data_IF_844727995916
#
_entry.id   IF_844727995916
#
_cell.length_a   1.000
_cell.length_b   1.000
_cell.length_c   1.000
_cell.angle_alpha   90.00
_cell.angle_beta   90.00
_cell.angle_gamma   90.00
#
_symmetry.space_group_name_H-M   'P 1'
#
loop_
_entity.id
_entity.type
_entity.pdbx_description
1 polymer ?
#
# COMPACT_ATOMS: atom_id res chain seq x y z
N UNK A 1 -11.93 -12.82 11.81
CA UNK A 1 -10.41 -13.30 12.24
C UNK A 1 -10.73 -12.43 13.09
N UNK A 2 -9.34 -12.92 14.49
CA UNK A 2 -9.14 -12.51 15.30
C UNK A 2 -8.31 -10.56 15.28
N UNK A 3 -8.93 -9.97 16.32
CA UNK A 3 -8.53 -8.19 15.93
C UNK A 3 -6.76 -8.41 15.82
N UNK A 4 -6.02 -9.21 17.01
CA UNK A 4 -4.53 -9.19 16.95
C UNK A 4 -4.01 -9.63 15.77
N UNK A 5 -4.64 -10.69 14.71
CA UNK A 5 -3.80 -11.12 13.47
C UNK A 5 -4.19 -10.71 12.23
N UNK A 6 -5.68 -9.56 12.56
CA UNK A 6 -5.24 -8.49 10.97
C UNK A 6 -4.74 -7.26 11.31
N UNK A 7 -4.52 -7.27 12.94
CA UNK A 7 -3.90 -5.82 13.03
C UNK A 7 -2.16 -6.32 12.35
N UNK A 8 -1.70 -7.09 12.92
CA UNK A 8 -0.34 -8.05 12.60
C UNK A 8 -0.03 -7.71 10.79
N UNK A 9 -1.20 -8.54 10.22
CA UNK A 9 -1.01 -8.79 8.60
C UNK A 9 -1.74 -7.26 8.22
N UNK A 10 -2.48 -6.57 8.98
CA UNK A 10 -2.09 -5.00 7.85
C UNK A 10 -1.23 -3.92 8.15
N UNK A 11 -0.41 -4.07 9.52
CA UNK A 11 1.09 -3.60 9.71
C UNK A 11 1.97 -4.02 9.20
N UNK A 12 2.04 -5.52 8.85
CA UNK A 12 3.23 -6.55 7.83
C UNK A 12 2.40 -5.68 6.60
N UNK A 13 1.60 -5.72 5.41
CA UNK A 13 1.07 -5.30 4.21
C UNK A 13 1.43 -3.40 4.30
N UNK A 14 0.91 -2.78 5.63
CA UNK A 14 1.66 -1.50 5.33
C UNK A 14 3.23 -1.38 5.12
N UNK A 15 3.90 -1.89 5.81
CA UNK A 15 5.34 -1.71 5.76
C UNK A 15 5.73 -2.29 4.82
N UNK A 16 5.23 -4.00 3.85
CA UNK A 16 5.63 -3.98 2.93
C UNK A 16 5.51 -2.85 1.70
N UNK A 17 4.28 -2.38 1.86
CA UNK A 17 4.08 -1.17 0.71
C UNK A 17 4.60 -0.05 0.86
N UNK A 18 5.33 0.20 1.86
CA UNK A 18 6.42 1.34 2.33
C UNK A 18 8.04 0.76 2.09
N UNK A 19 8.28 -0.11 1.97
CA UNK A 19 9.39 -0.36 1.44
C UNK A 19 9.47 -1.19 0.18
N UNK A 20 8.12 -1.10 -0.40
CA UNK A 20 8.08 -1.41 -2.27
C UNK A 20 8.68 -0.65 -2.62
N UNK A 21 8.53 0.78 -2.49
CA UNK A 21 8.88 1.63 -3.47
C UNK A 21 10.04 2.09 -3.84
N UNK A 22 11.26 2.05 -2.40
CA UNK A 22 12.52 2.02 -2.54
C UNK A 22 13.04 0.82 -3.65
N UNK A 23 12.16 -0.31 -3.62
CA UNK A 23 12.55 -1.27 -4.67
C UNK A 23 12.72 -0.95 -5.83
N UNK A 24 11.11 0.04 -6.28
CA UNK A 24 10.29 0.45 -7.61
C UNK A 24 11.79 1.46 -7.58
N UNK A 25 12.08 2.24 -7.40
CA UNK A 25 12.90 3.28 -7.74
C UNK A 25 14.15 2.78 -7.78
N UNK A 26 14.55 1.69 -7.25
CA UNK A 26 15.99 1.11 -7.60
C UNK A 26 15.99 0.67 -8.88
N UNK A 27 14.62 -0.08 -9.01
CA UNK A 27 14.61 -0.86 -10.99
C UNK A 27 14.47 0.05 -11.90
N UNK A 28 14.00 1.10 -11.37
CA UNK A 28 13.58 2.33 -12.61
C UNK A 28 15.12 3.21 -12.65
N UNK A 29 15.95 3.21 -11.73
CA UNK A 29 17.25 3.65 -11.88
C UNK A 29 18.15 2.74 -12.21
N UNK A 30 18.13 1.90 -12.52
CA UNK A 30 18.62 0.89 -13.11
C UNK A 30 18.64 0.90 -14.56
N UNK A 31 17.34 0.65 -14.65
CA UNK A 31 16.61 0.64 -16.36
C UNK A 31 17.15 1.94 -16.69
N UNK A 32 17.05 2.90 -16.59
CA UNK A 32 17.56 4.63 -16.67
C UNK A 32 18.82 4.61 -16.85
N UNK A 33 19.83 3.72 -15.91
CA UNK A 33 20.90 3.93 -16.09
C UNK A 33 21.97 3.04 -16.95
N UNK A 34 21.71 2.20 -18.29
CA UNK A 34 21.57 1.37 -19.30
C UNK A 34 21.66 2.72 -20.67
N UNK A 35 21.64 3.79 -20.06
CA UNK A 35 21.51 4.70 -21.37
C UNK A 35 22.21 6.13 -21.10
N UNK A 36 22.70 6.02 -19.78
CA UNK A 36 23.95 6.85 -19.76
C UNK A 36 24.26 7.23 -18.09
N UNK A 37 25.48 7.12 -17.96
CA UNK A 37 25.69 6.78 -16.48
C UNK A 37 25.63 8.30 -15.13
N UNK A 38 25.84 9.41 -15.85
CA UNK A 38 25.51 10.39 -15.92
C UNK A 38 24.29 10.86 -14.93
N UNK A 39 23.28 9.65 -15.43
CA UNK A 39 21.71 9.29 -14.82
C UNK A 39 21.98 8.57 -13.18
N UNK A 40 23.15 7.87 -12.93
CA UNK A 40 23.04 6.79 -11.81
C UNK A 40 23.15 7.24 -10.93
N UNK A 41 24.16 8.59 -10.98
CA UNK A 41 24.26 9.66 -9.51
C UNK A 41 23.10 10.13 -9.22
N UNK A 42 22.52 10.93 -10.03
CA UNK A 42 20.66 11.79 -10.03
C UNK A 42 20.31 10.57 -9.25
N UNK A 43 19.99 9.43 -10.02
CA UNK A 43 18.87 8.43 -9.33
C UNK A 43 19.20 8.60 -8.21
N UNK A 44 20.55 8.29 -7.84
CA UNK A 44 20.92 7.56 -5.89
C UNK A 44 21.28 8.54 -5.33
N UNK A 45 21.12 9.56 -5.84
CA UNK A 45 20.43 10.85 -4.67
C UNK A 45 18.93 10.94 -4.85
N UNK A 46 18.42 11.27 -5.77
CA UNK A 46 16.68 11.02 -5.84
C UNK A 46 16.76 9.74 -4.86
N UNK A 47 16.87 8.63 -5.10
CA UNK A 47 16.59 7.45 -4.18
C UNK A 47 16.35 7.76 -3.10
N UNK A 48 17.85 8.44 -2.92
CA UNK A 48 18.40 8.93 -1.34
C UNK A 48 17.88 9.64 -0.15
N UNK A 49 17.27 10.58 -1.29
CA UNK A 49 16.56 11.92 -0.55
C UNK A 49 14.86 11.43 -0.57
N UNK A 50 14.31 10.70 -1.52
CA UNK A 50 13.04 10.19 -1.03
C UNK A 50 13.05 9.19 -0.06
N UNK A 51 14.10 8.28 0.48
CA UNK A 51 14.27 7.83 1.53
C UNK A 51 14.67 8.36 3.07
N UNK A 52 14.86 9.53 2.84
CA UNK A 52 15.64 10.25 3.86
C UNK A 52 14.70 11.37 4.37
N UNK A 53 14.01 12.24 3.41
CA UNK A 53 13.50 13.49 3.54
C UNK A 53 12.45 12.76 4.00
N UNK A 54 11.21 11.87 3.25
CA UNK A 54 9.82 11.43 3.69
C UNK A 54 9.81 10.87 5.12
N UNK A 55 10.25 10.24 5.50
CA UNK A 55 10.33 9.52 7.35
C UNK A 55 10.24 11.01 8.17
N UNK A 56 11.63 11.67 7.63
CA UNK A 56 11.74 12.92 8.22
C UNK A 56 10.71 14.10 8.67
N UNK A 57 10.35 14.13 7.39
CA UNK A 57 8.36 15.01 7.33
C UNK A 57 7.64 14.44 7.66
N UNK A 58 7.41 13.04 7.75
CA UNK A 58 6.89 12.18 8.15
C UNK A 58 6.39 12.44 9.96
N UNK A 59 7.39 12.12 10.57
CA UNK A 59 8.16 12.29 11.81
C UNK A 59 7.95 13.14 12.15
N UNK A 60 8.72 14.38 11.91
CA UNK A 60 8.48 16.13 11.97
C UNK A 60 6.64 16.26 12.79
N UNK A 61 6.07 15.87 11.14
CA UNK A 61 4.32 16.25 11.21
C UNK A 61 3.50 15.68 12.16
N UNK A 62 4.11 14.25 12.44
CA UNK A 62 3.59 13.76 13.54
C UNK A 62 3.56 14.10 15.02
N UNK A 63 4.98 14.41 14.94
CA UNK A 63 5.38 14.76 16.25
C UNK A 63 4.54 15.97 16.74
N UNK A 64 4.72 16.53 15.66
CA UNK A 64 3.68 18.27 16.17
C UNK A 64 2.48 18.14 15.72
N UNK A 65 1.40 17.49 15.40
CA UNK A 65 0.44 17.19 15.26
C UNK A 65 -0.24 16.38 17.01
N UNK A 66 0.62 14.90 16.51
CA UNK A 66 0.17 14.55 18.44
C UNK A 66 0.16 15.33 19.65
N UNK A 67 1.53 16.26 19.65
CA UNK A 67 1.62 17.49 20.74
C UNK A 67 0.74 18.43 20.54
N UNK A 68 0.65 18.89 19.70
CA UNK A 68 -0.68 19.63 19.51
C UNK A 68 -2.41 19.06 20.16
N UNK A 69 -2.65 17.95 19.55
CA UNK A 69 -3.49 17.31 19.90
C UNK A 69 -3.77 17.10 21.34
N UNK A 70 -2.59 16.15 21.77
CA UNK A 70 -2.55 15.69 23.21
C UNK A 70 -2.43 16.99 24.53
N UNK A 71 -2.22 17.98 23.50
CA UNK A 71 -1.95 19.47 24.37
C UNK A 71 -3.59 20.00 24.67
N UNK A 72 -4.25 19.79 23.64
CA UNK A 72 -6.00 20.08 23.48
C UNK A 72 -6.34 19.56 24.08
N UNK A 73 -6.10 18.22 24.25
CA UNK A 73 -6.65 16.95 25.35
C UNK A 73 -6.93 17.32 26.99
N UNK A 74 -6.16 18.12 27.26
CA UNK A 74 -5.27 18.21 28.42
C UNK A 74 -6.40 19.62 28.76
N UNK A 75 -6.54 20.25 27.91
CA UNK A 75 -7.35 21.41 28.47
C UNK A 75 -8.97 21.52 28.04
N UNK A 76 -9.69 21.05 27.19
CA UNK A 76 -10.75 20.57 26.92
C UNK A 76 -11.43 18.98 26.73
N UNK A 77 -12.25 18.78 26.55
CA UNK A 77 -13.16 17.49 26.40
C UNK A 77 -12.95 17.15 24.73
N UNK A 78 -12.50 16.83 23.81
CA UNK A 78 -12.23 16.68 21.89
C UNK A 78 -13.34 15.67 22.41
N UNK A 79 -14.15 15.63 20.89
CA UNK A 79 -14.74 14.57 20.65
C UNK A 79 -14.09 13.91 20.09
N UNK A 80 -14.36 12.35 20.17
CA UNK A 80 -13.75 11.11 19.27
C UNK A 80 -13.54 11.45 17.54
N UNK A 81 -14.49 12.15 17.06
CA UNK A 81 -14.34 12.50 15.71
C UNK A 81 -13.12 13.07 15.45
N UNK A 82 -13.22 14.44 16.26
CA UNK A 82 -12.22 15.37 16.04
C UNK A 82 -10.48 14.83 16.74
N UNK A 83 -10.39 13.57 17.18
CA UNK A 83 -8.85 13.10 17.13
C UNK A 83 -8.68 12.02 15.52
N UNK A 84 -10.03 11.49 15.63
CA UNK A 84 -9.82 10.82 14.05
C UNK A 84 -9.53 11.48 12.89
N UNK A 85 -10.16 12.93 12.57
CA UNK A 85 -9.87 13.83 11.76
C UNK A 85 -8.80 14.45 11.71
N UNK A 86 -7.97 14.42 13.18
CA UNK A 86 -6.62 15.07 13.34
C UNK A 86 -5.40 13.97 12.36
N UNK A 87 -5.70 12.55 12.67
CA UNK A 87 -4.85 11.85 12.60
C UNK A 87 -4.92 11.75 10.87
N UNK A 88 -5.92 11.37 10.39
CA UNK A 88 -6.12 12.06 9.25
C UNK A 88 -5.47 13.28 8.34
N UNK A 89 -5.92 14.02 9.14
CA UNK A 89 -5.08 15.29 8.26
C UNK A 89 -3.56 15.48 8.84
N UNK A 90 -3.09 14.82 9.36
CA UNK A 90 -1.42 14.20 10.03
C UNK A 90 -1.09 13.30 8.78
N UNK A 91 -1.15 12.56 8.45
CA UNK A 91 -1.49 11.95 7.12
C UNK A 91 -1.49 12.52 5.84
N UNK A 92 -2.29 13.59 5.56
CA UNK A 92 -2.27 14.38 4.63
C UNK A 92 -1.06 15.15 4.07
N UNK A 93 -0.91 16.00 5.49
CA UNK A 93 0.07 17.04 5.79
C UNK A 93 1.53 17.01 5.56
N UNK A 94 1.56 15.43 6.43
CA UNK A 94 2.89 14.79 6.12
C UNK A 94 3.22 14.31 4.52
N UNK A 95 2.38 13.65 4.08
CA UNK A 95 2.20 13.43 2.67
C UNK A 95 2.89 14.98 1.78
N UNK A 96 2.24 16.32 1.82
CA UNK A 96 2.06 17.26 1.24
C UNK A 96 3.14 17.68 1.41
N UNK A 97 3.87 17.94 2.76
CA UNK A 97 4.58 18.34 3.38
C UNK A 97 6.10 17.64 2.98
N UNK A 98 6.19 16.10 2.73
CA UNK A 98 7.25 15.40 2.18
C UNK A 98 7.79 15.99 0.27
N UNK A 99 6.72 15.82 -0.29
CA UNK A 99 6.79 16.18 -1.51
C UNK A 99 7.26 17.81 -1.77
N UNK A 100 6.94 18.94 -1.07
CA UNK A 100 7.66 19.94 -1.26
C UNK A 100 9.08 19.83 -0.95
N UNK A 101 9.51 19.09 -0.30
CA UNK A 101 10.96 18.95 0.06
C UNK A 101 11.55 17.86 -1.01
N UNK A 102 11.53 17.56 -1.63
CA UNK A 102 11.50 15.84 -2.68
C UNK A 102 11.62 14.86 -1.97
N UNK A 103 11.37 15.07 -0.59
CA UNK A 103 10.66 13.17 -0.36
C UNK A 103 9.60 12.52 -0.42
N UNK A 104 9.41 11.53 -0.15
CA UNK A 104 8.59 10.85 -0.87
C UNK A 104 7.14 10.99 0.17
N UNK A 105 6.23 11.35 -0.66
CA UNK A 105 4.85 11.57 0.57
C UNK A 105 4.63 10.49 1.16
N UNK A 106 4.42 9.05 0.23
CA UNK A 106 3.79 7.65 1.10
C UNK A 106 4.57 7.72 2.03
N UNK A 107 6.06 7.69 1.98
CA UNK A 107 6.82 7.08 3.31
C UNK A 107 6.61 8.07 4.29
N UNK A 108 6.18 9.66 4.04
CA UNK A 108 5.63 10.33 5.09
C UNK A 108 4.63 9.71 5.78
N UNK A 109 3.48 10.01 4.88
CA UNK A 109 2.30 9.64 5.66
C UNK A 109 2.35 8.23 6.56
N UNK A 110 2.77 6.84 6.13
CA UNK A 110 3.32 6.20 6.39
C UNK A 110 3.95 6.23 7.69
N UNK A 111 5.54 6.95 7.86
CA UNK A 111 5.66 7.43 9.25
C UNK A 111 5.08 8.18 10.19
N UNK A 112 4.25 9.20 9.36
CA UNK A 112 3.68 10.18 10.36
C UNK A 112 2.33 9.37 11.05
N UNK A 113 1.78 8.17 10.27
CA UNK A 113 0.59 7.29 10.99
C UNK A 113 1.68 6.55 12.43
N UNK A 114 2.59 5.94 12.26
CA UNK A 114 3.67 5.19 12.82
C UNK A 114 3.34 5.83 13.94
N UNK A 115 4.44 7.36 14.05
CA UNK A 115 4.70 8.35 14.86
C UNK A 115 3.74 8.84 15.81
N UNK A 116 2.53 8.96 14.91
CA UNK A 116 1.27 9.69 15.52
C UNK A 116 0.48 8.49 16.68
N UNK A 117 0.21 7.06 16.45
CA UNK A 117 -0.06 6.36 16.71
C UNK A 117 0.79 5.83 18.20
N UNK A 118 1.96 6.17 17.91
CA UNK A 118 2.83 5.75 19.30
C UNK A 118 2.95 6.92 20.39
N UNK A 119 2.64 8.30 19.58
CA UNK A 119 2.54 9.34 20.68
C UNK A 119 1.53 9.96 21.03
N UNK A 120 0.47 9.31 20.70
CA UNK A 120 -1.17 9.38 21.01
C UNK A 120 -1.69 9.21 22.06
N UNK A 121 -1.63 9.82 23.00
CA UNK A 121 -2.65 9.29 24.32
C UNK A 121 -4.63 9.07 24.57
N UNK A 122 -5.11 9.38 23.42
CA UNK A 122 -6.26 8.84 23.52
C UNK A 122 -6.34 7.57 23.11
N UNK A 123 -7.83 7.42 22.37
CA UNK A 123 -8.55 6.25 22.62
C UNK A 123 -7.90 5.82 21.11
N UNK A 124 -6.98 4.87 21.20
CA UNK A 124 -5.96 4.20 19.63
C UNK A 124 -7.06 3.41 19.06
N UNK A 125 -8.54 2.13 19.88
CA UNK A 125 -8.91 1.39 19.24
C UNK A 125 -9.90 2.78 18.17
N UNK A 126 -10.05 3.48 18.50
CA UNK A 126 -11.53 4.51 17.75
C UNK A 126 -10.20 4.54 16.52
N UNK A 127 -8.98 5.52 16.82
CA UNK A 127 -8.35 6.01 15.68
C UNK A 127 -8.28 4.83 14.49
N UNK A 128 -7.84 3.63 14.76
CA UNK A 128 -7.49 2.37 14.08
C UNK A 128 -8.97 1.96 13.57
N UNK A 129 -9.94 2.19 13.92
CA UNK A 129 -11.40 1.92 13.07
C UNK A 129 -11.51 2.74 12.61
N UNK A 130 -11.52 4.25 12.67
CA UNK A 130 -11.72 5.00 11.90
C UNK A 130 -10.60 5.42 10.91
N UNK A 131 -9.02 5.27 11.19
CA UNK A 131 -8.49 5.04 10.11
C UNK A 131 -8.89 4.08 8.89
N UNK A 132 -9.02 2.94 9.41
CA UNK A 132 -9.79 1.59 8.68
C UNK A 132 -10.46 1.42 7.89
N UNK A 133 -11.62 2.11 8.97
CA UNK A 133 -12.90 2.90 7.60
C UNK A 133 -12.61 3.88 6.53
N UNK A 134 -12.03 5.09 6.81
CA UNK A 134 -11.80 6.08 5.99
C UNK A 134 -10.66 5.42 4.66
N UNK A 135 -9.51 4.69 4.68
CA UNK A 135 -9.20 3.84 4.22
C UNK A 135 -9.63 2.91 3.47
N UNK A 136 -10.62 2.19 3.32
CA UNK A 136 -11.13 1.42 2.68
C UNK A 136 -12.35 2.25 1.92
N UNK A 137 -12.62 3.65 2.26
CA UNK A 137 -13.47 4.23 1.51
C UNK A 137 -12.95 5.32 0.50
N UNK A 138 -11.77 5.77 0.14
CA UNK A 138 -10.71 5.95 -0.19
C UNK A 138 -10.34 4.90 -0.95
N UNK A 139 -9.80 3.86 -0.24
CA UNK A 139 -9.72 2.44 -1.78
C UNK A 139 -10.55 2.31 -2.83
N UNK A 140 -12.00 2.14 -1.96
CA UNK A 140 -12.82 2.25 -3.04
C UNK A 140 -13.13 3.42 -4.44
N UNK A 141 -12.88 4.28 -3.71
CA UNK A 141 -13.14 5.72 -4.49
C UNK A 141 -12.09 5.33 -5.59
N UNK A 142 -10.51 5.04 -5.12
CA UNK A 142 -9.42 4.95 -5.91
C UNK A 142 -9.69 3.77 -7.17
N UNK A 143 -10.72 2.59 -6.39
CA UNK A 143 -10.98 1.59 -7.37
C UNK A 143 -12.08 1.91 -8.61
N UNK A 144 -13.18 3.11 -8.26
CA UNK A 144 -13.99 3.33 -9.33
C UNK A 144 -13.11 4.12 -9.91
N UNK A 145 -12.50 5.52 -9.60
CA UNK A 145 -11.96 6.30 -10.44
C UNK A 145 -11.11 5.47 -11.58
N UNK A 146 -10.22 4.37 -11.11
CA UNK A 146 -9.39 3.51 -12.11
C UNK A 146 -10.04 2.86 -12.64
N UNK A 147 -11.42 1.78 -12.36
CA UNK A 147 -12.11 1.10 -13.58
C UNK A 147 -12.91 2.16 -14.34
N UNK A 148 -13.10 3.34 -13.81
CA UNK A 148 -13.77 4.37 -14.96
C UNK A 148 -12.74 4.85 -16.16
N UNK A 149 -11.56 4.93 -15.62
CA UNK A 149 -10.57 5.60 -16.76
C UNK A 149 -9.60 4.52 -17.17
N UNK A 150 -9.24 3.78 -16.63
CA UNK A 150 -7.85 2.83 -17.27
C UNK A 150 -8.55 1.92 -17.96
N UNK A 151 -9.51 1.21 -16.98
CA UNK A 151 -10.12 -0.12 -17.89
C UNK A 151 -10.36 0.06 -19.47
N UNK A 152 -11.31 0.87 -19.90
CA UNK A 152 -11.68 2.00 -20.96
C UNK A 152 -10.61 1.32 -22.18
N UNK A 153 -9.21 2.02 -21.41
CA UNK A 153 -7.87 1.96 -22.39
C UNK A 153 -7.58 0.25 -22.72
N UNK A 154 -8.10 -0.31 -21.53
CA UNK A 154 -7.54 -2.06 -22.25
C UNK A 154 -8.38 -2.42 -23.35
N UNK A 155 -9.59 -2.38 -24.04
CA UNK A 155 -10.06 -2.40 -25.18
C UNK A 155 -9.38 -1.79 -25.99
N UNK A 156 -8.73 -1.23 -25.93
CA UNK A 156 -8.34 -0.21 -27.60
C UNK A 156 -6.80 -0.87 -27.43
N UNK A 157 -6.26 -1.53 -27.19
CA UNK A 157 -4.89 -2.03 -26.85
C UNK A 157 -4.47 -3.56 -25.72
N UNK A 158 -5.61 -4.23 -25.67
CA UNK A 158 -5.61 -5.66 -25.26
C UNK A 158 -5.06 -6.86 -26.08
N UNK A 159 -4.10 -7.00 -25.63
CA UNK A 159 -3.04 -8.44 -26.65
C UNK A 159 -3.51 -9.56 -25.34
N UNK A 160 -3.18 -10.44 -25.88
CA UNK A 160 -3.05 -12.28 -25.08
C UNK A 160 -1.87 -12.28 -24.57
N UNK A 161 -0.74 -11.73 -24.89
CA UNK A 161 0.40 -11.72 -24.30
C UNK A 161 0.12 -10.89 -22.85
N UNK A 162 -0.66 -10.10 -22.68
CA UNK A 162 -0.59 -8.92 -21.21
C UNK A 162 -1.64 -9.88 -20.36
N UNK A 163 -2.73 -10.49 -20.97
CA UNK A 163 -3.76 -11.40 -20.19
C UNK A 163 -2.39 -12.79 -19.53
N UNK A 164 -1.91 -13.72 -20.47
CA UNK A 164 -1.46 -14.31 -19.61
C UNK A 164 0.18 -14.04 -18.91
N UNK A 165 0.67 -12.79 -18.98
CA UNK A 165 1.27 -12.24 -18.30
C UNK A 165 0.70 -11.70 -16.69
N UNK A 166 -0.62 -11.42 -16.86
CA UNK A 166 -1.27 -11.04 -16.07
C UNK A 166 -1.36 -12.05 -14.62
N UNK A 167 -1.81 -13.10 -15.23
CA UNK A 167 -2.21 -14.49 -14.50
C UNK A 167 -1.09 -15.37 -14.19
N UNK A 168 0.15 -15.35 -15.40
CA UNK A 168 1.46 -15.86 -14.59
C UNK A 168 2.42 -14.90 -13.38
N UNK A 169 2.28 -13.63 -13.40
CA UNK A 169 2.09 -12.48 -12.45
C UNK A 169 1.48 -12.91 -11.52
N UNK A 170 -0.20 -12.93 -10.90
CA UNK A 170 -0.48 -13.21 -10.22
C UNK A 170 -0.50 -14.79 -9.39
N UNK A 171 0.04 -16.05 -10.06
CA UNK A 171 0.65 -17.17 -10.06
C UNK A 171 1.73 -17.70 -9.72
N UNK A 172 2.92 -17.62 -10.42
CA UNK A 172 4.04 -17.95 -10.27
C UNK A 172 4.38 -16.46 -9.37
N UNK A 173 5.15 -15.69 -10.10
CA UNK A 173 5.54 -14.70 -9.51
C UNK A 173 5.43 -14.07 -8.29
N UNK A 174 3.89 -14.24 -8.16
CA UNK A 174 3.11 -14.32 -6.38
C UNK A 174 3.29 -15.47 -5.16
N UNK A 175 3.32 -16.47 -5.49
CA UNK A 175 3.05 -17.56 -5.00
C UNK A 175 4.81 -18.35 -4.96
N UNK A 176 5.59 -18.69 -6.18
CA UNK A 176 6.32 -18.85 -5.57
C UNK A 176 7.75 -18.34 -4.53
N UNK A 177 7.66 -16.93 -4.41
CA UNK A 177 8.73 -15.88 -3.88
C UNK A 177 8.38 -16.11 -2.20
N UNK A 178 6.51 -16.07 -2.16
CA UNK A 178 5.92 -16.44 -0.85
C UNK A 178 6.04 -17.79 -0.23
N UNK A 179 6.39 -19.05 -1.01
CA UNK A 179 6.70 -20.10 -1.05
C UNK A 179 7.70 -20.51 -0.24
N UNK A 180 8.81 -19.69 -0.89
CA UNK A 180 10.64 -19.64 -0.90
C UNK A 180 10.88 -18.97 0.31
N UNK A 181 9.74 -18.20 0.85
CA UNK A 181 10.20 -16.81 1.92
C UNK A 181 9.71 -17.62 3.10
N UNK A 182 8.48 -18.70 2.75
CA UNK A 182 8.35 -19.44 4.47
C UNK A 182 9.23 -20.90 3.88
N UNK A 183 9.75 -20.90 3.42
CA UNK A 183 10.77 -22.60 3.56
C UNK A 183 11.06 -22.48 5.26
N UNK A 184 11.54 -23.29 5.79
CA UNK A 184 11.60 -23.39 6.93
C UNK A 184 10.65 -23.55 8.76
N UNK A 185 9.48 -22.28 7.69
CA UNK A 185 8.89 -21.76 8.74
C UNK A 185 7.89 -23.15 9.59
N UNK A 186 7.76 -24.14 8.64
CA UNK A 186 6.93 -25.16 9.35
C UNK A 186 5.40 -25.51 8.64
N UNK A 187 5.24 -24.51 8.01
CA UNK A 187 3.66 -24.19 8.02
C UNK A 187 3.18 -25.60 6.81
N UNK A 188 1.72 -25.83 6.98
CA UNK A 188 1.47 -26.61 6.07
C UNK A 188 1.11 -25.86 4.58
N UNK A 189 1.40 -26.67 3.71
CA UNK A 189 1.12 -26.18 1.88
C UNK A 189 -0.01 -25.40 2.00
N UNK A 190 -0.86 -25.92 2.58
CA UNK A 190 -2.31 -25.23 2.10
C UNK A 190 -2.26 -23.92 3.01
N UNK A 191 -2.07 -23.33 4.11
CA UNK A 191 -1.96 -21.91 4.29
C UNK A 191 -0.30 -21.05 4.17
N UNK A 192 0.45 -21.89 3.38
CA UNK A 192 1.05 -20.97 2.26
C UNK A 192 0.97 -21.10 0.78
N UNK A 193 0.18 -21.67 0.33
CA UNK A 193 -0.64 -21.51 -1.23
C UNK A 193 -1.98 -20.40 -0.52
N UNK A 194 -2.27 -20.34 0.36
CA UNK A 194 -3.50 -19.31 1.22
C UNK A 194 -2.90 -17.60 1.21
N UNK A 195 -1.76 -17.82 2.15
CA UNK A 195 -0.83 -16.63 1.62
C UNK A 195 -0.31 -16.07 0.59
N UNK A 196 -0.48 -17.11 -0.67
CA UNK A 196 0.10 -16.48 -2.15
C UNK A 196 -0.79 -16.19 -2.41
N UNK A 197 -1.76 -16.55 -2.61
CA UNK A 197 -2.77 -16.59 -3.27
C UNK A 197 -3.77 -15.18 -2.75
N UNK A 198 -3.96 -14.79 -1.74
CA UNK A 198 -4.87 -13.79 -0.51
C UNK A 198 -4.13 -12.44 -0.81
N UNK A 199 -2.98 -11.85 -1.36
CA UNK A 199 -2.35 -10.61 -1.86
C UNK A 199 -2.69 -10.23 -2.89
N UNK A 200 -4.17 -9.45 -3.04
CA UNK A 200 -4.88 -8.74 -4.25
C UNK A 200 -3.81 -7.63 -4.01
N UNK A 201 -3.39 -7.68 -5.90
CA UNK A 201 -2.66 -6.26 -6.29
C UNK A 201 -3.73 -5.70 -7.16
N UNK A 202 -3.43 -3.97 -6.33
CA UNK A 202 -4.20 -2.97 -6.42
C UNK A 202 -3.95 -1.77 -5.82
N UNK A 203 -4.10 -0.98 -5.10
CA UNK A 203 -3.55 0.43 -4.71
C UNK A 203 -1.85 0.66 -5.36
N UNK A 204 -0.91 -0.35 -4.39
CA UNK A 204 0.48 0.08 -4.36
C UNK A 204 1.11 0.06 -5.93
N UNK A 205 0.41 -1.05 -6.67
CA UNK A 205 0.30 -1.39 -8.48
C UNK A 205 0.00 0.15 -9.37
N UNK A 206 -1.16 0.47 -8.56
CA UNK A 206 -1.70 1.55 -9.33
C UNK A 206 -1.03 2.81 -9.80
N UNK A 207 -0.44 3.53 -7.87
CA UNK A 207 0.41 4.44 -7.54
C UNK A 207 1.62 4.03 -8.58
N UNK A 208 2.22 3.43 -8.30
CA UNK A 208 3.81 3.30 -8.72
C UNK A 208 3.51 3.19 -10.38
N UNK A 209 2.34 2.76 -10.72
CA UNK A 209 2.37 3.24 -12.90
C UNK A 209 1.93 4.75 -12.60
N UNK A 210 1.48 5.33 -11.85
CA UNK A 210 1.18 6.79 -12.46
C UNK A 210 2.44 6.97 -11.80
N UNK A 211 2.93 7.14 -10.55
CA UNK A 211 4.68 7.67 -10.31
C UNK A 211 5.47 7.60 -11.19
N UNK A 212 5.87 6.54 -12.14
CA UNK A 212 6.51 6.03 -12.88
C UNK A 212 6.41 7.09 -14.40
N UNK A 213 5.12 7.38 -15.02
CA UNK A 213 4.65 7.72 -15.80
C UNK A 213 4.72 9.64 -15.78
N UNK A 214 4.49 9.99 -14.42
CA UNK A 214 5.03 11.17 -13.84
C UNK A 214 6.25 11.47 -13.74
N UNK A 215 7.40 10.77 -13.35
CA UNK A 215 8.88 11.52 -12.95
C UNK A 215 9.79 10.69 -14.12
N UNK A 216 9.04 9.79 -14.72
CA UNK A 216 10.19 8.80 -15.56
C UNK A 216 10.14 8.70 -16.90
N UNK A 217 11.01 9.56 -17.65
CA UNK A 217 11.04 9.09 -18.94
C UNK A 217 11.45 8.19 -19.44
N UNK A 218 10.81 7.06 -19.44
CA UNK A 218 10.84 5.40 -19.48
C UNK A 218 10.43 5.12 -20.94
N UNK A 219 11.47 4.13 -21.72
CA UNK A 219 11.16 3.46 -22.96
C UNK A 219 10.15 2.92 -22.54
N UNK A 220 8.80 3.12 -23.40
CA UNK A 220 7.79 1.57 -23.47
C UNK A 220 7.09 1.90 -22.25
N UNK A 221 6.83 3.41 -21.72
CA UNK A 221 5.74 3.57 -20.80
C UNK A 221 4.46 3.18 -20.87
N UNK A 222 3.81 2.72 -22.34
CA UNK A 222 2.37 2.51 -22.80
C UNK A 222 2.14 1.28 -22.33
N UNK A 223 3.49 0.08 -22.48
CA UNK A 223 3.69 -1.17 -22.29
C UNK A 223 3.38 -1.87 -20.91
N UNK A 224 4.26 -0.72 -19.72
CA UNK A 224 4.29 -0.90 -18.39
C UNK A 224 2.80 -0.64 -18.02
N UNK A 225 2.46 0.54 -18.41
CA UNK A 225 0.94 1.00 -17.91
C UNK A 225 -0.24 -0.03 -18.29
N UNK A 226 -0.22 -0.76 -19.76
CA UNK A 226 -1.38 -1.91 -20.12
C UNK A 226 -0.81 -2.98 -19.35
N UNK A 227 0.33 -3.71 -19.38
CA UNK A 227 0.21 -4.78 -18.24
C UNK A 227 0.06 -4.66 -17.25
N UNK A 228 0.32 -3.48 -16.26
CA UNK A 228 0.09 -2.98 -15.03
C UNK A 228 -1.53 -2.98 -14.53
N UNK A 229 -2.59 -2.19 -15.58
CA UNK A 229 -3.96 -2.15 -16.17
C UNK A 229 -4.67 -3.63 -15.65
N UNK A 230 -4.23 -4.27 -17.04
CA UNK A 230 -4.78 -5.81 -17.28
C UNK A 230 -4.11 -6.56 -15.81
N UNK A 231 -3.08 -6.72 -14.85
CA UNK A 231 -2.80 -7.10 -13.77
C UNK A 231 -3.68 -6.78 -12.73
N UNK A 232 -3.83 -5.93 -12.26
CA UNK A 232 -4.83 -5.11 -11.02
C UNK A 232 -6.27 -5.37 -11.69
N UNK A 233 -6.43 -5.83 -13.19
CA UNK A 233 -8.20 -5.69 -13.48
C UNK A 233 -8.60 -7.62 -13.20
N UNK A 234 -7.33 -8.38 -13.69
CA UNK A 234 -7.24 -9.92 -13.66
C UNK A 234 -7.43 -9.90 -11.83
N UNK A 235 -6.49 -9.04 -11.16
CA UNK A 235 -6.54 -9.25 -9.70
C UNK A 235 -7.51 -9.08 -9.04
N UNK A 236 -8.42 -7.99 -9.24
CA UNK A 236 -9.88 -7.60 -8.61
C UNK A 236 -10.69 -8.63 -9.02
N UNK A 237 -11.06 -8.87 -10.47
CA UNK A 237 -11.93 -10.22 -10.55
C UNK A 237 -11.58 -11.64 -10.05
N UNK A 238 -10.12 -11.86 -9.86
CA UNK A 238 -9.48 -13.55 -9.82
C UNK A 238 -9.78 -13.49 -7.78
N UNK A 239 -9.64 -12.27 -7.29
CA UNK A 239 -10.16 -11.98 -5.67
C UNK A 239 -11.14 -12.09 -5.56
N UNK A 240 -12.02 -10.90 -6.25
CA UNK A 240 -13.08 -10.95 -5.86
C UNK A 240 -14.30 -12.15 -5.76
N UNK A 241 -13.89 -12.73 -6.87
CA UNK A 241 -14.64 -13.94 -7.31
C UNK A 241 -14.16 -15.40 -6.13
N UNK A 242 -13.30 -15.16 -5.85
CA UNK A 242 -12.38 -16.54 -5.31
C UNK A 242 -12.87 -15.93 -3.59
N UNK A 243 -12.82 -14.92 -3.23
CA UNK A 243 -13.45 -14.13 -1.46
C UNK A 243 -14.08 -14.91 -0.83
N UNK A 244 -15.17 -15.07 -1.73
CA UNK A 244 -16.40 -15.95 -1.57
C UNK A 244 -16.40 -17.50 -0.74
N UNK A 245 -16.46 -18.07 -2.41
CA UNK A 245 -16.02 -19.67 -1.95
C UNK A 245 -14.74 -19.60 -0.90
N UNK A 246 -13.62 -19.07 -0.74
CA UNK A 246 -12.58 -19.40 0.04
C UNK A 246 -12.71 -18.73 1.36
N UNK A 247 -13.52 -18.16 1.98
CA UNK A 247 -14.42 -17.39 3.47
C UNK A 247 -14.60 -18.80 3.35
N UNK A 248 -15.87 -19.40 3.05
CA UNK A 248 -16.82 -20.59 3.47
C UNK A 248 -15.96 -22.14 3.43
N UNK A 249 -14.72 -22.08 2.42
CA UNK A 249 -13.75 -23.76 2.29
C UNK A 249 -12.54 -23.38 3.69
N UNK A 250 -12.45 -22.20 4.19
CA UNK A 250 -11.68 -22.13 4.93
C UNK A 250 -11.17 -21.24 6.06
N UNK A 251 -12.98 -21.64 6.57
CA UNK A 251 -13.49 -21.30 8.02
C UNK A 251 -13.07 -20.21 8.52
N UNK A 252 -13.90 -19.03 8.28
CA UNK A 252 -13.89 -17.56 8.95
C UNK A 252 -15.49 -17.06 9.29
N UNK A 253 -16.08 -18.40 8.93
CA UNK A 253 -17.06 -18.08 9.94
C UNK A 253 -17.11 -18.28 11.48
N UNK A 254 -16.98 -17.59 12.26
CA UNK A 254 -17.08 -17.76 13.58
C UNK A 254 -18.00 -18.91 14.17
N UNK A 255 -18.10 -20.13 15.03
CA UNK A 255 -18.83 -20.73 15.45
C UNK A 255 -19.32 -19.86 16.74
N UNK A 256 -20.58 -19.95 16.70
CA UNK A 256 -21.57 -18.96 17.30
C UNK A 256 -21.74 -19.34 19.18
N UNK A 257 -20.43 -20.03 19.68
CA UNK A 257 -20.38 -21.01 20.60
C UNK A 257 -19.27 -20.71 22.04
N UNK A 258 -18.89 -20.03 21.65
CA UNK A 258 -17.80 -19.33 22.99
C UNK A 258 -18.57 -18.18 23.77
N UNK A 259 -19.51 -18.66 24.19
CA UNK A 259 -20.25 -17.11 25.27
C UNK A 259 -20.68 -18.31 26.39
N UNK A 260 -19.86 -18.81 27.25
CA UNK A 260 -20.21 -18.99 28.73
C UNK A 260 -18.89 -18.70 29.27
#
# INVERSE_FOLDING_TARGET
MPSRIRQTLNTESGLNDGIALPMVLFFVCMASAVHDPKTAEYWLKFGAMQLILGPLAGWFVASVSANALNRAMKTAVLHRSVQGIANLSTAFLAFAGAEQIGGNGFIAAFVAGLVFGNMFHGDKDFLFDFGETQGMLLTLVTFFFFGLTMVPMLFKSMEWSFVIYGVLSLTLVRLVPVAISLIGTGLPIRTVSFLGWFGPRGLASILFVLLILEDAEIANEELILVVTITTVVLSVFAHGLSAGPAARRWGIASNPTDTT
#
